data_IF_405729556165
#
_entry.id   IF_405729556165
#
_cell.length_a   1.000
_cell.length_b   1.000
_cell.length_c   1.000
_cell.angle_alpha   90.00
_cell.angle_beta   90.00
_cell.angle_gamma   90.00
#
_symmetry.space_group_name_H-M   'P 1'
#
loop_
_entity.id
_entity.type
_entity.pdbx_description
1 polymer ?
#
# COMPACT_ATOMS: atom_id res chain seq x y z
N UNK A 1 13.02 8.06 20.50
CA UNK A 1 13.21 8.47 18.92
C UNK A 1 12.02 9.16 18.53
N UNK A 2 11.61 10.36 18.72
CA UNK A 2 10.35 11.18 18.32
C UNK A 2 10.18 11.02 16.95
N UNK A 3 11.09 11.45 16.07
CA UNK A 3 11.29 11.20 14.44
C UNK A 3 11.93 10.22 14.36
N UNK A 4 11.46 10.04 13.18
CA UNK A 4 12.23 8.44 12.72
C UNK A 4 11.97 8.58 10.93
N UNK A 5 12.92 8.78 10.16
CA UNK A 5 13.03 8.66 8.75
C UNK A 5 13.71 7.10 8.60
N UNK A 6 12.93 6.38 7.34
CA UNK A 6 13.58 5.29 7.32
C UNK A 6 13.29 5.09 5.84
N UNK A 7 14.32 4.23 5.25
CA UNK A 7 13.99 3.68 3.79
C UNK A 7 13.64 2.43 4.00
N UNK A 8 12.99 2.13 2.66
CA UNK A 8 12.22 1.35 2.39
C UNK A 8 12.44 0.23 1.49
N UNK A 9 12.16 -0.91 1.11
CA UNK A 9 11.69 -1.23 -0.70
C UNK A 9 10.87 -2.85 0.05
N UNK A 10 10.13 -3.18 -1.38
CA UNK A 10 9.25 -4.12 -1.63
C UNK A 10 9.43 -4.94 -2.93
N UNK A 11 9.69 -6.22 -2.85
CA UNK A 11 9.33 -6.78 -4.22
C UNK A 11 8.40 -7.85 -3.56
N UNK A 12 7.64 -7.95 -5.50
CA UNK A 12 6.25 -8.96 -5.27
C UNK A 12 5.97 -9.43 -6.15
N UNK A 13 5.70 -10.59 -6.37
CA UNK A 13 5.51 -11.43 -7.62
C UNK A 13 4.44 -11.96 -7.77
N UNK A 14 3.43 -11.99 -9.09
CA UNK A 14 1.99 -12.38 -8.81
C UNK A 14 2.33 -13.31 -10.16
N UNK A 15 1.47 -14.83 -10.05
CA UNK A 15 1.54 -16.11 -10.88
C UNK A 15 0.77 -15.07 -11.52
N UNK A 16 0.03 -15.81 -12.77
CA UNK A 16 -0.98 -15.13 -13.90
C UNK A 16 -1.82 -15.99 -13.35
N UNK A 17 -3.39 -15.68 -13.96
CA UNK A 17 -4.53 -16.47 -13.26
C UNK A 17 -4.58 -17.95 -14.57
N UNK A 18 -5.45 -18.64 -14.28
CA UNK A 18 -5.63 -19.76 -14.85
C UNK A 18 -5.86 -20.06 -16.43
N UNK A 19 -6.79 -18.97 -16.65
CA UNK A 19 -7.64 -18.60 -17.91
C UNK A 19 -7.16 -17.65 -18.98
N UNK A 20 -5.61 -16.74 -18.34
CA UNK A 20 -5.45 -15.52 -18.47
C UNK A 20 -4.54 -15.67 -20.03
N UNK A 21 -4.45 -15.16 -21.02
CA UNK A 21 -3.50 -15.23 -21.84
C UNK A 21 -3.83 -13.86 -22.82
N UNK A 22 -2.27 -13.26 -23.13
CA UNK A 22 -2.13 -12.16 -23.79
C UNK A 22 -2.76 -12.43 -25.23
N UNK A 23 -2.45 -11.34 -25.52
CA UNK A 23 -3.85 -10.98 -27.10
C UNK A 23 -3.24 -11.95 -28.14
N UNK A 24 -4.22 -12.37 -28.65
CA UNK A 24 -4.27 -13.32 -29.46
C UNK A 24 -3.46 -15.15 -29.29
N UNK A 25 -3.69 -15.23 -28.21
CA UNK A 25 -3.11 -16.57 -27.52
C UNK A 25 -4.17 -17.67 -27.22
N UNK A 26 -5.83 -16.75 -27.29
CA UNK A 26 -6.29 -17.83 -27.09
C UNK A 26 -7.11 -18.77 -27.59
N UNK A 27 -7.57 -20.17 -27.85
CA UNK A 27 -7.93 -20.79 -28.24
C UNK A 27 -9.38 -20.60 -28.11
N UNK A 28 -9.88 -20.89 -29.54
CA UNK A 28 -11.71 -20.97 -29.55
C UNK A 28 -12.41 -21.96 -28.80
N UNK A 29 -11.44 -23.03 -28.15
CA UNK A 29 -12.07 -24.18 -27.69
C UNK A 29 -12.04 -23.79 -25.83
N UNK A 30 -11.63 -22.69 -25.74
CA UNK A 30 -11.72 -22.37 -24.44
C UNK A 30 -12.66 -22.02 -24.03
N UNK A 31 -13.57 -22.68 -22.45
CA UNK A 31 -14.84 -22.05 -22.16
C UNK A 31 -14.44 -20.97 -20.93
N UNK A 32 -13.42 -20.43 -20.90
CA UNK A 32 -13.34 -19.27 -20.19
C UNK A 32 -11.96 -18.57 -20.16
N UNK A 33 -12.16 -17.45 -20.86
CA UNK A 33 -11.37 -17.07 -20.65
C UNK A 33 -10.53 -15.45 -20.46
N UNK A 34 -9.64 -14.62 -20.48
CA UNK A 34 -9.46 -13.28 -19.77
C UNK A 34 -8.09 -13.02 -20.42
N UNK A 35 -8.41 -11.57 -21.06
CA UNK A 35 -7.02 -10.72 -21.55
C UNK A 35 -6.83 -9.82 -20.72
N UNK A 36 -6.71 -9.69 -19.25
CA UNK A 36 -6.89 -8.45 -18.76
C UNK A 36 -5.45 -8.21 -18.19
N UNK A 37 -4.37 -8.03 -18.16
CA UNK A 37 -2.98 -7.87 -17.94
C UNK A 37 -3.01 -7.39 -16.03
N UNK A 38 -3.64 -7.06 -15.66
CA UNK A 38 -4.17 -7.18 -14.31
C UNK A 38 -4.03 -8.44 -13.50
N UNK A 39 -4.55 -9.45 -14.32
CA UNK A 39 -4.80 -10.94 -14.28
C UNK A 39 -3.37 -11.86 -14.52
N UNK A 40 -2.37 -10.98 -15.42
CA UNK A 40 -1.36 -11.54 -15.42
C UNK A 40 0.10 -11.90 -14.95
N UNK A 41 1.03 -13.05 -15.01
CA UNK A 41 2.05 -12.80 -13.79
C UNK A 41 3.00 -11.78 -14.37
N UNK A 42 2.87 -11.33 -13.29
CA UNK A 42 4.27 -10.37 -13.08
C UNK A 42 4.76 -9.65 -11.92
N UNK A 43 6.24 -9.21 -11.84
CA UNK A 43 6.68 -8.90 -10.85
C UNK A 43 6.97 -6.99 -10.58
N UNK A 44 6.71 -6.84 -9.60
CA UNK A 44 6.68 -5.26 -9.26
C UNK A 44 7.95 -4.73 -7.93
N UNK A 45 8.40 -3.90 -7.98
CA UNK A 45 9.59 -3.24 -7.27
C UNK A 45 8.89 -1.89 -6.82
N UNK A 46 8.92 -1.71 -5.05
CA UNK A 46 8.19 -0.28 -4.51
C UNK A 46 9.12 -0.16 -3.75
N UNK A 47 10.28 1.24 -4.16
CA UNK A 47 11.20 1.51 -3.39
C UNK A 47 10.47 2.91 -2.57
N UNK A 48 11.08 3.60 -1.75
CA UNK A 48 10.51 5.00 -1.04
C UNK A 48 10.46 5.28 0.54
N UNK A 49 10.90 6.00 1.05
CA UNK A 49 10.99 6.62 2.24
C UNK A 49 9.64 6.54 3.54
N UNK A 50 10.36 6.62 3.97
CA UNK A 50 9.06 6.91 5.19
C UNK A 50 9.67 7.74 6.49
N UNK A 51 8.39 8.79 6.60
CA UNK A 51 9.00 9.75 7.82
C UNK A 51 7.49 9.30 8.83
N UNK A 52 7.97 9.28 10.88
CA UNK A 52 7.33 8.92 11.15
C UNK A 52 7.61 10.31 12.53
N UNK A 53 6.58 10.84 12.68
CA UNK A 53 6.62 11.48 14.18
C UNK A 53 5.59 10.70 15.40
N UNK A 54 6.58 10.56 16.02
CA UNK A 54 5.97 9.83 17.21
C UNK A 54 6.02 9.96 18.69
N UNK A 55 5.94 11.66 18.84
CA UNK A 55 6.22 11.86 20.47
C UNK A 55 5.49 10.99 21.44
N UNK A 56 6.20 11.01 22.65
CA UNK A 56 6.37 10.37 24.14
C UNK A 56 4.72 10.29 24.67
N UNK A 57 3.87 11.67 24.22
CA UNK A 57 3.13 12.35 25.13
C UNK A 57 2.11 12.01 23.86
N UNK A 58 2.39 11.36 22.43
CA UNK A 58 0.96 11.75 21.85
C UNK A 58 0.81 13.34 20.98
N UNK A 59 0.45 13.20 19.97
CA UNK A 59 0.46 14.33 19.04
C UNK A 59 -0.96 15.42 19.28
N UNK A 60 -1.74 14.96 20.12
CA UNK A 60 -2.84 15.89 20.34
C UNK A 60 -4.04 14.70 21.45
N UNK A 61 -4.71 15.31 22.20
CA UNK A 61 -5.59 14.58 23.13
C UNK A 61 -7.40 15.37 23.09
N UNK A 62 -8.26 14.54 22.43
CA UNK A 62 -9.08 15.29 22.39
C UNK A 62 -10.58 14.50 23.06
N UNK A 63 -11.52 14.75 23.02
CA UNK A 63 -12.43 13.86 23.40
C UNK A 63 -13.47 14.13 22.39
N UNK A 64 -14.23 12.74 21.90
CA UNK A 64 -15.40 13.09 20.88
C UNK A 64 -16.71 13.04 21.58
N UNK A 65 -17.67 13.09 20.39
CA UNK A 65 -18.82 13.85 20.81
C UNK A 65 -19.69 12.48 21.41
N UNK A 66 -19.33 11.41 21.18
CA UNK A 66 -19.87 10.16 21.74
C UNK A 66 -19.15 9.21 22.84
N UNK A 67 -18.35 9.96 23.36
CA UNK A 67 -17.48 9.59 24.55
C UNK A 67 -16.83 10.42 25.58
N UNK A 68 -17.37 10.08 26.98
CA UNK A 68 -16.75 10.97 28.20
C UNK A 68 -15.10 10.64 28.01
N UNK A 69 -14.42 9.80 27.21
CA UNK A 69 -13.14 9.32 27.85
C UNK A 69 -12.18 10.02 26.59
N UNK A 70 -11.12 10.72 27.20
CA UNK A 70 -10.65 10.92 26.02
C UNK A 70 -9.34 10.00 24.99
N UNK A 71 -9.60 10.52 23.88
CA UNK A 71 -9.02 10.13 22.86
C UNK A 71 -7.36 10.29 22.54
N UNK A 72 -6.22 9.79 22.17
CA UNK A 72 -5.04 10.28 22.26
C UNK A 72 -4.70 9.72 20.62
N UNK A 73 -4.37 11.15 20.04
CA UNK A 73 -3.46 10.88 18.86
C UNK A 73 -2.26 10.35 18.89
N UNK A 74 -1.66 9.04 18.74
CA UNK A 74 -0.05 8.71 19.28
C UNK A 74 1.39 8.80 18.40
N UNK A 75 0.53 9.24 16.66
CA UNK A 75 1.55 8.98 16.16
C UNK A 75 1.76 9.56 14.70
N UNK A 76 2.03 9.79 14.00
CA UNK A 76 1.69 10.21 12.28
C UNK A 76 3.11 9.41 11.46
N UNK A 77 2.43 8.90 10.17
CA UNK A 77 3.99 8.36 9.69
C UNK A 77 2.91 8.23 7.93
N UNK A 78 4.40 9.28 7.26
CA UNK A 78 4.06 9.78 6.01
C UNK A 78 5.14 8.72 5.11
N UNK A 79 4.52 8.04 3.89
CA UNK A 79 5.37 7.38 3.42
C UNK A 79 5.12 7.84 1.62
N UNK A 80 6.32 7.92 0.90
CA UNK A 80 6.39 8.11 -0.70
C UNK A 80 6.96 6.72 -0.83
N UNK A 81 6.32 6.33 -1.98
CA UNK A 81 7.20 5.13 -2.46
C UNK A 81 6.73 5.21 -4.17
N UNK A 82 7.70 5.18 -4.82
CA UNK A 82 7.93 4.97 -6.44
C UNK A 82 8.00 3.33 -6.76
N UNK A 83 6.95 2.68 -7.51
CA UNK A 83 6.40 1.95 -7.67
C UNK A 83 6.44 1.37 -9.16
N UNK A 84 7.12 0.46 -9.16
CA UNK A 84 7.13 -0.31 -10.87
C UNK A 84 7.01 -1.76 -11.28
N UNK A 85 6.14 -2.03 -12.10
CA UNK A 85 5.94 -3.18 -12.49
C UNK A 85 6.53 -4.05 -13.92
N UNK A 86 6.28 -4.92 -13.97
CA UNK A 86 7.21 -5.61 -15.44
C UNK A 86 5.77 -5.47 -16.75
N UNK A 87 4.57 -5.19 -16.02
CA UNK A 87 3.50 -5.02 -17.19
C UNK A 87 4.01 -3.45 -18.08
N UNK A 88 4.85 -2.50 -17.12
CA UNK A 88 4.33 -1.56 -17.61
C UNK A 88 4.18 -0.36 -16.96
N UNK A 89 3.32 -0.57 -15.66
CA UNK A 89 2.78 0.11 -14.89
C UNK A 89 4.10 0.80 -14.16
N UNK A 90 4.03 2.02 -13.90
CA UNK A 90 4.23 3.12 -12.91
C UNK A 90 3.44 3.94 -12.01
N UNK A 91 4.06 4.20 -10.79
CA UNK A 91 3.13 4.72 -9.58
C UNK A 91 3.99 5.00 -8.87
N UNK A 92 3.28 6.60 -8.35
CA UNK A 92 4.07 7.27 -7.31
C UNK A 92 2.79 7.11 -6.35
N UNK A 93 3.31 6.77 -5.21
CA UNK A 93 2.03 6.38 -4.04
C UNK A 93 2.30 6.98 -2.71
N UNK A 94 2.05 7.82 -2.14
CA UNK A 94 1.73 8.99 -0.83
C UNK A 94 1.00 7.93 -0.33
N UNK A 95 1.39 7.70 0.78
CA UNK A 95 0.54 7.06 2.31
C UNK A 95 0.66 7.76 3.18
N UNK A 96 -0.55 8.08 4.63
CA UNK A 96 -0.29 8.20 5.39
C UNK A 96 -0.85 7.24 6.68
N UNK A 97 -0.32 7.20 7.58
CA UNK A 97 -0.76 6.46 8.52
C UNK A 97 -1.23 7.43 9.95
N UNK A 98 -1.73 7.15 10.40
CA UNK A 98 -2.67 7.37 11.85
C UNK A 98 -2.63 6.60 12.65
N UNK A 99 -2.58 6.65 14.18
CA UNK A 99 -2.03 5.57 15.11
C UNK A 99 -3.07 6.51 16.15
N UNK A 100 -3.99 5.56 16.51
CA UNK A 100 -4.75 6.83 17.88
C UNK A 100 -5.00 5.45 18.99
N UNK A 101 -5.33 6.40 19.90
CA UNK A 101 -5.11 4.86 21.98
C UNK A 101 -6.46 5.72 21.88
N UNK A 102 -7.94 4.42 21.73
CA UNK A 102 -9.52 4.63 22.23
C UNK A 102 -9.27 4.12 23.37
N UNK A 103 -10.38 4.66 24.80
CA UNK A 103 -10.48 4.26 25.10
C UNK A 103 -11.67 3.57 25.44
#
# INVERSE_FOLDING_TARGET
PFFTLYPFYRYHTQTAANYFAPYLAHSLRNEFFTSDYDLSAFSANKVGLGFRYAPLYGLGRFKTPFSTRITKFKSLDLRYGYYRQTTGLTANVVSADLSFVLP
#
